data_IF_694857771390
#
_entry.id   IF_694857771390
#
_cell.length_a   1.000
_cell.length_b   1.000
_cell.length_c   1.000
_cell.angle_alpha   90.00
_cell.angle_beta   90.00
_cell.angle_gamma   90.00
#
_symmetry.space_group_name_H-M   'P 1'
#
loop_
_entity.id
_entity.type
_entity.pdbx_description
1 polymer ?
#
# COMPACT_ATOMS: atom_id res chain seq x y z
N UNK A 1 11.88 6.41 21.70
CA UNK A 1 10.81 6.75 20.52
C UNK A 1 11.57 6.32 18.97
N UNK A 2 11.18 4.77 19.13
CA UNK A 2 11.10 4.27 17.92
C UNK A 2 10.51 4.84 16.68
N UNK A 3 10.73 5.48 15.98
CA UNK A 3 9.83 5.97 14.78
C UNK A 3 11.34 5.89 13.49
N UNK A 4 10.91 6.16 12.36
CA UNK A 4 11.45 6.92 11.57
C UNK A 4 12.87 6.02 10.86
N UNK A 5 12.82 4.51 10.30
CA UNK A 5 12.88 4.20 8.95
C UNK A 5 12.08 3.56 8.52
N UNK A 6 12.04 2.80 8.78
CA UNK A 6 10.26 1.55 8.10
C UNK A 6 9.79 3.03 7.48
N UNK A 7 8.91 3.52 8.30
CA UNK A 7 7.78 4.59 8.18
C UNK A 7 8.66 5.27 7.03
N UNK A 8 9.62 5.65 6.58
CA UNK A 8 9.91 6.72 5.69
C UNK A 8 9.99 6.00 3.96
N UNK A 9 10.96 4.93 4.44
CA UNK A 9 11.12 4.25 3.20
C UNK A 9 9.54 3.58 2.55
N UNK A 10 8.80 3.77 3.15
CA UNK A 10 7.18 3.44 2.80
C UNK A 10 6.80 4.33 2.12
N UNK A 11 6.49 5.47 2.70
CA UNK A 11 5.89 7.10 2.70
C UNK A 11 6.72 6.85 1.15
N UNK A 12 8.11 7.18 1.16
CA UNK A 12 8.63 7.34 -0.69
C UNK A 12 8.13 6.09 -1.41
N UNK A 13 7.62 5.43 -0.94
CA UNK A 13 7.07 4.14 -1.70
C UNK A 13 5.68 4.14 -2.17
N UNK A 14 4.77 4.71 -1.38
CA UNK A 14 3.68 5.09 -1.44
C UNK A 14 3.44 6.23 -2.73
N UNK A 15 4.43 7.50 -2.40
CA UNK A 15 4.47 8.73 -3.57
C UNK A 15 5.09 8.08 -4.76
N UNK A 16 5.98 7.46 -4.76
CA UNK A 16 6.53 6.54 -6.09
C UNK A 16 5.32 5.59 -6.80
N UNK A 17 4.41 5.21 -6.06
CA UNK A 17 3.44 4.72 -6.68
C UNK A 17 2.07 5.58 -7.09
N UNK A 18 1.74 6.41 -6.34
CA UNK A 18 0.81 7.58 -6.62
C UNK A 18 0.97 8.15 -7.99
N UNK A 19 2.65 8.37 -7.84
CA UNK A 19 3.26 9.07 -9.13
C UNK A 19 2.61 8.21 -10.38
N UNK A 20 3.17 6.66 -10.47
CA UNK A 20 2.72 6.00 -11.57
C UNK A 20 1.63 5.23 -11.68
N UNK A 21 0.47 5.79 -10.65
CA UNK A 21 -0.71 5.09 -11.07
C UNK A 21 -2.20 6.13 -10.79
N UNK A 22 -1.56 7.80 -9.84
CA UNK A 22 -2.38 8.21 -9.74
C UNK A 22 -2.48 8.79 -8.22
N UNK A 23 -2.60 9.79 -7.53
CA UNK A 23 -2.95 10.09 -6.52
C UNK A 23 -4.33 9.54 -5.32
N UNK A 24 -4.59 8.84 -6.05
CA UNK A 24 -6.04 8.24 -5.19
C UNK A 24 -6.17 6.33 -5.80
N UNK A 25 -4.48 5.94 -6.22
CA UNK A 25 -4.06 4.88 -6.65
C UNK A 25 -4.51 3.93 -5.16
N UNK A 26 -3.99 4.55 -4.47
CA UNK A 26 -3.80 4.00 -2.67
C UNK A 26 -5.10 3.83 -2.02
N UNK A 27 -5.90 5.49 -2.10
CA UNK A 27 -7.48 5.30 -1.59
C UNK A 27 -8.21 4.53 -2.00
N UNK A 28 -8.03 3.50 -2.92
CA UNK A 28 -9.15 2.35 -3.37
C UNK A 28 -8.52 0.99 -3.40
N UNK A 29 -6.93 1.35 -2.72
CA UNK A 29 -6.59 -0.64 -2.28
C UNK A 29 -6.39 -0.71 -1.01
N UNK A 30 -6.55 -1.86 -0.50
CA UNK A 30 -6.47 -2.58 0.69
C UNK A 30 -5.30 -1.97 1.39
N UNK A 31 -5.43 -1.37 2.84
CA UNK A 31 -4.70 -0.85 3.70
C UNK A 31 -3.59 -1.79 4.06
N UNK A 32 -2.38 -1.78 3.60
CA UNK A 32 -1.45 -2.63 3.83
C UNK A 32 -0.71 -2.65 5.06
N UNK A 33 -0.68 -1.48 5.39
CA UNK A 33 -0.46 -1.86 7.11
C UNK A 33 -1.41 -1.29 7.87
N UNK A 34 -1.14 -2.02 8.74
CA UNK A 34 -2.32 -1.35 10.19
C UNK A 34 -1.52 -0.12 11.12
N UNK A 35 -2.16 0.85 10.77
CA UNK A 35 -1.48 2.09 11.24
C UNK A 35 -2.16 1.87 13.13
N UNK A 36 -2.74 1.50 13.67
CA UNK A 36 -2.92 0.99 14.94
C UNK A 36 -2.27 -0.16 15.29
N UNK A 37 -1.68 -0.78 15.06
CA UNK A 37 -0.74 -1.99 14.83
C UNK A 37 0.51 -2.14 14.78
N UNK A 38 1.97 -1.01 14.82
CA UNK A 38 2.68 -1.10 13.71
C UNK A 38 3.39 -2.35 14.01
N UNK A 39 3.76 -2.95 12.61
CA UNK A 39 4.54 -4.91 12.46
C UNK A 39 5.40 -4.21 11.20
N UNK A 40 6.65 -4.50 12.22
CA UNK A 40 8.06 -4.42 10.76
C UNK A 40 7.73 -5.39 9.74
N UNK A 41 7.04 -6.26 10.20
CA UNK A 41 7.23 -7.65 8.68
C UNK A 41 5.66 -7.17 7.93
N UNK A 42 4.76 -6.31 8.42
CA UNK A 42 3.66 -5.87 7.93
C UNK A 42 4.22 -4.83 7.03
N UNK A 43 4.75 -3.43 7.42
CA UNK A 43 5.80 -3.02 6.57
C UNK A 43 6.56 -2.76 5.51
N UNK A 44 7.69 -4.01 5.93
CA UNK A 44 8.39 -4.63 4.72
C UNK A 44 7.58 -5.25 3.13
N UNK A 45 7.06 -6.06 4.10
CA UNK A 45 5.62 -6.42 2.97
C UNK A 45 4.85 -5.57 2.16
N UNK A 46 4.31 -4.45 2.85
CA UNK A 46 4.05 -3.26 2.26
C UNK A 46 4.77 -2.75 1.00
N UNK A 47 6.18 -2.40 1.64
CA UNK A 47 7.36 -2.00 0.67
C UNK A 47 7.36 -2.78 -0.82
N UNK A 48 7.80 -3.73 -0.53
CA UNK A 48 7.84 -5.14 -1.24
C UNK A 48 6.66 -4.84 -2.66
N UNK A 49 5.44 -5.02 -2.30
CA UNK A 49 4.35 -4.89 -2.88
C UNK A 49 3.93 -3.68 -3.74
N UNK A 50 4.20 -2.63 -3.10
CA UNK A 50 4.05 -1.04 -3.78
C UNK A 50 5.63 -1.37 -4.71
N UNK A 51 6.47 -1.87 -4.72
CA UNK A 51 7.45 -1.70 -5.74
C UNK A 51 7.46 -2.94 -6.53
N UNK A 52 6.81 -4.28 -6.14
CA UNK A 52 6.68 -5.07 -7.26
C UNK A 52 5.14 -4.58 -8.03
N UNK A 53 4.59 -3.74 -7.70
CA UNK A 53 3.30 -3.39 -8.53
C UNK A 53 3.69 -1.91 -9.32
N UNK A 54 4.99 -0.85 -8.85
CA UNK A 54 5.86 0.09 -9.64
C UNK A 54 6.53 -0.96 -10.65
N UNK A 55 6.95 -2.02 -10.35
CA UNK A 55 8.60 -3.27 -11.45
C UNK A 55 7.83 -3.55 -12.50
N UNK A 56 5.85 -4.11 -12.22
CA UNK A 56 5.41 -4.52 -12.76
C UNK A 56 4.57 -3.53 -13.84
N UNK A 57 4.58 -2.57 -13.46
CA UNK A 57 3.65 -1.31 -13.94
C UNK A 57 1.77 -1.73 -13.80
N UNK A 58 1.81 -2.69 -13.09
CA UNK A 58 0.06 -3.20 -12.53
C UNK A 58 0.00 -3.03 -11.02
N UNK A 59 -1.13 -2.02 -11.05
CA UNK A 59 -1.52 -1.21 -9.72
C UNK A 59 -1.92 -2.56 -8.92
N UNK A 60 -1.62 -2.36 -7.30
CA UNK A 60 -2.17 -3.19 -6.65
C UNK A 60 -3.37 -3.18 -6.61
N UNK A 61 -4.48 -4.70 -6.19
CA UNK A 61 -5.58 -4.88 -6.47
C UNK A 61 -6.53 -4.05 -5.70
N UNK A 62 -7.17 -3.14 -6.43
CA UNK A 62 -8.62 -2.06 -5.52
C UNK A 62 -9.26 -3.41 -3.89
N UNK A 63 -9.48 -2.59 -3.52
CA UNK A 63 -10.46 -3.34 -2.43
C UNK A 63 -11.42 -2.78 -3.41
N UNK A 64 -11.83 -3.58 -4.00
CA UNK A 64 -13.80 -3.72 -4.92
C UNK A 64 -13.84 -4.64 -3.84
N UNK A 65 -15.23 -4.33 -2.23
CA UNK A 65 -15.99 -4.63 -1.72
C UNK A 65 -16.39 -5.78 -3.20
N UNK A 66 -16.46 -7.34 -2.48
CA UNK A 66 -17.54 -8.03 -3.33
C UNK A 66 -18.57 -7.63 -3.78
N UNK A 67 -19.01 -7.00 -5.02
CA UNK A 67 -19.93 -6.59 -5.93
C UNK A 67 -21.07 -8.02 -5.44
N UNK A 68 -22.06 -7.44 -4.77
CA UNK A 68 -23.11 -9.05 -4.53
C UNK A 68 -23.03 -9.95 -3.63
N UNK A 69 -23.31 -9.64 -2.22
CA UNK A 69 -24.34 -10.56 -1.52
C UNK A 69 -25.55 -9.53 -1.81
N UNK A 70 -25.99 -9.81 -3.19
CA UNK A 70 -27.72 -9.42 -3.18
C UNK A 70 -28.59 -10.58 -1.75
N UNK A 71 -29.27 -9.94 -0.83
CA UNK A 71 -30.00 -10.44 -0.25
C UNK A 71 -31.50 -11.13 -0.67
#
# INVERSE_FOLDING_TARGET
MVKTVFTDELNKTYELYEKKFGKTSLQNTEPLVDPLNPNPEADRLAIQRLKQAISSGVPLPRNVPPEGIIY
#
